data_IF_721349432360
#
_entry.id   IF_721349432360
#
_cell.length_a   1.000
_cell.length_b   1.000
_cell.length_c   1.000
_cell.angle_alpha   90.00
_cell.angle_beta   90.00
_cell.angle_gamma   90.00
#
_symmetry.space_group_name_H-M   'P 1'
#
loop_
_entity.id
_entity.type
_entity.pdbx_description
1 polymer ?
#
# COMPACT_ATOMS: atom_id res chain seq x y z
N UNK A 1 -4.43 -17.71 -2.84
CA UNK A 1 -5.35 -18.23 -3.16
C UNK A 1 -6.17 -17.59 -4.40
N UNK A 2 -6.52 -17.86 -5.16
CA UNK A 2 -7.61 -17.66 -6.39
C UNK A 2 -8.94 -18.51 -6.15
N UNK A 3 -9.53 -17.55 -6.17
CA UNK A 3 -11.04 -18.50 -5.37
C UNK A 3 -12.51 -17.92 -6.53
N UNK A 4 -13.03 -19.35 -7.40
CA UNK A 4 -14.25 -18.81 -7.84
C UNK A 4 -15.72 -18.66 -6.81
N UNK A 5 -16.01 -17.41 -7.13
CA UNK A 5 -17.06 -17.15 -6.76
C UNK A 5 -18.04 -16.43 -7.69
N UNK A 6 -18.31 -17.17 -8.55
CA UNK A 6 -19.29 -17.12 -9.74
C UNK A 6 -20.48 -17.82 -8.81
N UNK A 7 -20.34 -18.83 -7.96
CA UNK A 7 -21.10 -19.33 -7.63
C UNK A 7 -21.28 -18.75 -6.00
N UNK A 8 -21.42 -17.41 -5.83
CA UNK A 8 -20.93 -17.60 -4.05
C UNK A 8 -21.63 -18.06 -2.99
N UNK A 9 -22.68 -19.28 -2.90
CA UNK A 9 -22.96 -19.94 -2.25
C UNK A 9 -21.85 -21.26 -2.14
N UNK A 10 -21.24 -21.47 -3.27
CA UNK A 10 -20.34 -22.98 -3.11
C UNK A 10 -18.93 -22.36 -3.94
N UNK A 11 -18.17 -20.78 -3.34
CA UNK A 11 -16.79 -20.95 -3.63
C UNK A 11 -16.02 -21.90 -3.56
N UNK A 12 -15.01 -21.83 -4.81
CA UNK A 12 -14.11 -23.33 -4.90
C UNK A 12 -12.46 -22.27 -5.43
N UNK A 13 -11.84 -22.94 -4.68
CA UNK A 13 -10.33 -22.64 -4.98
C UNK A 13 -10.27 -23.09 -6.29
N UNK A 14 -9.65 -22.32 -7.52
CA UNK A 14 -9.20 -22.95 -8.26
C UNK A 14 -7.47 -22.69 -9.23
N UNK A 15 -6.68 -21.87 -8.08
CA UNK A 15 -5.40 -21.62 -7.77
C UNK A 15 -5.00 -21.30 -6.57
N UNK A 16 -3.78 -21.23 -6.29
CA UNK A 16 -2.62 -20.97 -5.66
C UNK A 16 -0.95 -20.87 -5.65
N UNK A 17 -0.58 -19.32 -4.94
CA UNK A 17 0.80 -19.35 -4.57
C UNK A 17 1.03 -18.74 -3.89
N UNK A 18 2.94 -19.19 -3.25
CA UNK A 18 2.83 -18.64 -2.34
C UNK A 18 4.53 -18.61 -2.69
N UNK A 19 5.20 -17.61 -2.18
CA UNK A 19 6.45 -17.46 -1.95
C UNK A 19 7.07 -18.93 -1.82
N UNK A 20 8.45 -19.10 -2.26
CA UNK A 20 9.26 -20.29 -1.93
C UNK A 20 9.96 -19.83 -0.05
N UNK A 21 9.79 -21.11 0.16
CA UNK A 21 9.84 -21.03 1.51
C UNK A 21 9.05 -20.92 2.58
N UNK A 22 7.80 -20.08 2.42
CA UNK A 22 7.15 -19.56 3.62
C UNK A 22 6.03 -20.68 2.96
N UNK A 23 5.90 -22.15 2.64
CA UNK A 23 5.10 -22.73 3.07
C UNK A 23 5.29 -24.16 4.13
N UNK A 24 4.35 -24.34 4.96
CA UNK A 24 5.05 -25.37 5.44
C UNK A 24 5.22 -26.97 5.25
N UNK A 25 4.97 -26.79 3.81
CA UNK A 25 5.03 -28.64 2.35
C UNK A 25 6.75 -27.67 1.82
N UNK A 26 7.30 -26.68 1.98
CA UNK A 26 8.31 -26.18 1.05
C UNK A 26 9.91 -26.69 1.92
N UNK A 27 10.20 -27.25 1.16
CA UNK A 27 11.80 -27.98 1.19
C UNK A 27 12.78 -27.18 1.67
N UNK A 28 12.03 -25.70 0.98
CA UNK A 28 13.22 -24.37 1.09
C UNK A 28 13.12 -23.80 2.05
N UNK A 29 14.43 -23.17 2.42
CA UNK A 29 14.29 -22.11 4.08
C UNK A 29 13.39 -21.10 3.45
N UNK A 30 12.96 -20.02 4.68
CA UNK A 30 12.31 -18.54 3.88
C UNK A 30 13.27 -17.63 4.05
N UNK A 31 13.41 -16.59 3.29
CA UNK A 31 14.45 -15.90 3.10
C UNK A 31 14.47 -15.18 4.71
N UNK A 32 15.73 -14.61 4.67
CA UNK A 32 16.07 -13.98 5.74
C UNK A 32 14.94 -12.59 6.03
N UNK A 33 14.89 -11.93 7.70
CA UNK A 33 14.02 -11.31 8.10
C UNK A 33 14.52 -10.41 9.06
N UNK A 34 13.89 -9.18 8.87
CA UNK A 34 14.14 -8.27 10.11
C UNK A 34 13.76 -8.70 11.43
N UNK A 35 14.55 -8.35 12.50
CA UNK A 35 13.56 -8.30 13.49
C UNK A 35 12.19 -8.13 13.97
N UNK A 36 11.75 -6.92 13.63
CA UNK A 36 10.61 -6.22 13.43
C UNK A 36 9.46 -6.48 12.10
N UNK A 37 10.21 -7.65 11.89
CA UNK A 37 9.08 -8.52 10.70
C UNK A 37 8.09 -8.93 10.96
N UNK A 38 7.14 -9.13 10.57
CA UNK A 38 5.46 -9.66 10.57
C UNK A 38 5.11 -10.87 10.47
N UNK A 39 6.05 -11.09 9.13
CA UNK A 39 5.92 -12.65 8.10
C UNK A 39 5.28 -12.56 6.72
N UNK A 40 5.35 -13.54 6.34
CA UNK A 40 5.29 -14.27 4.49
C UNK A 40 4.23 -14.34 4.35
N UNK A 41 2.83 -13.72 3.84
CA UNK A 41 1.59 -13.42 3.53
C UNK A 41 1.35 -12.48 2.38
N UNK A 42 0.31 -12.75 1.60
CA UNK A 42 -0.58 -12.07 1.07
C UNK A 42 -1.31 -10.69 1.56
N UNK A 43 -1.28 -10.05 1.38
CA UNK A 43 -1.97 -8.74 2.08
C UNK A 43 -2.71 -7.94 0.98
N UNK A 44 -2.03 -7.14 0.30
CA UNK A 44 -3.11 -6.27 -0.71
C UNK A 44 -3.08 -7.39 -2.05
N UNK A 45 -4.04 -7.70 -2.73
CA UNK A 45 -4.17 -8.09 -4.06
C UNK A 45 -4.92 -7.34 -5.02
N UNK A 46 -4.07 -6.25 -5.78
CA UNK A 46 -4.64 -5.56 -6.75
C UNK A 46 -4.80 -5.92 -7.99
N UNK A 47 -5.83 -6.26 -8.87
CA UNK A 47 -6.26 -6.36 -10.16
C UNK A 47 -6.63 -4.94 -10.92
N UNK A 48 -6.34 -4.34 -12.06
CA UNK A 48 -6.85 -3.51 -12.71
C UNK A 48 -8.01 -4.01 -14.20
N UNK A 49 -8.80 -3.26 -14.05
CA UNK A 49 -9.51 -3.36 -15.59
C UNK A 49 -8.83 -3.15 -16.94
N UNK A 50 -7.53 -2.32 -16.60
CA UNK A 50 -6.61 -2.69 -17.52
C UNK A 50 -5.64 -3.38 -17.96
N UNK A 51 -5.27 -3.92 -17.12
CA UNK A 51 -4.74 -5.33 -17.28
C UNK A 51 -4.82 -6.80 -16.02
N UNK A 52 -6.73 -7.15 -16.65
CA UNK A 52 -7.18 -7.86 -15.79
C UNK A 52 -5.98 -9.36 -15.79
N UNK A 53 -4.87 -9.78 -16.67
CA UNK A 53 -3.91 -10.70 -16.55
C UNK A 53 -3.11 -10.11 -15.34
N UNK A 54 -2.94 -9.50 -14.64
CA UNK A 54 -1.95 -9.22 -14.15
C UNK A 54 -2.43 -8.95 -12.33
N UNK A 55 -1.64 -9.51 -11.32
CA UNK A 55 -1.84 -9.13 -9.90
C UNK A 55 -1.00 -8.53 -9.62
N UNK A 56 -0.72 -7.23 -8.62
CA UNK A 56 -0.03 -6.60 -8.04
C UNK A 56 -0.02 -7.28 -6.95
N UNK A 57 0.66 -7.95 -6.28
CA UNK A 57 0.63 -8.50 -4.72
C UNK A 57 1.58 -7.61 -3.92
N UNK A 58 0.81 -7.30 -2.55
CA UNK A 58 2.35 -6.83 -1.79
C UNK A 58 2.00 -8.33 -0.67
N UNK A 59 3.25 -8.34 -0.12
CA UNK A 59 3.11 -10.25 0.68
C UNK A 59 4.20 -9.92 1.55
N UNK A 60 3.53 -8.39 2.38
CA UNK A 60 3.84 -8.36 3.62
C UNK A 60 5.67 -8.25 4.05
N UNK A 61 6.48 -9.04 4.58
CA UNK A 61 8.06 -8.82 4.52
C UNK A 61 8.77 -9.39 3.24
N UNK A 62 7.76 -9.93 2.16
CA UNK A 62 8.21 -10.92 1.19
C UNK A 62 8.56 -9.88 0.05
N UNK A 63 7.92 -8.84 0.28
CA UNK A 63 8.18 -7.68 -1.33
C UNK A 63 7.32 -7.75 -1.42
N UNK A 64 7.03 -6.74 -3.11
CA UNK A 64 5.98 -6.44 -3.90
C UNK A 64 6.29 -7.70 -5.13
N UNK A 65 4.90 -7.99 -5.46
CA UNK A 65 5.36 -8.67 -6.67
C UNK A 65 4.41 -8.60 -7.95
N UNK A 66 4.92 -8.78 -9.36
CA UNK A 66 3.78 -8.61 -10.36
C UNK A 66 3.86 -9.95 -10.77
N UNK A 67 2.16 -10.22 -10.95
CA UNK A 67 2.53 -11.60 -11.09
C UNK A 67 1.49 -12.03 -12.94
N UNK A 68 1.63 -12.83 -13.39
CA UNK A 68 0.52 -13.27 -14.61
C UNK A 68 -0.40 -14.12 -13.99
N UNK A 69 -1.55 -13.65 -14.21
CA UNK A 69 -2.87 -14.50 -13.59
C UNK A 69 -3.77 -14.57 -14.50
N UNK A 70 -3.15 -14.48 -16.28
CA UNK A 70 -3.82 -15.33 -17.36
C UNK A 70 -4.55 -16.15 -17.08
N UNK A 71 -3.78 -17.56 -16.83
CA UNK A 71 -4.23 -18.96 -16.13
C UNK A 71 -4.16 -18.80 -14.36
N UNK A 72 -5.51 -18.81 -13.92
CA UNK A 72 -5.86 -18.47 -12.62
C UNK A 72 -5.89 -19.97 -11.95
N UNK A 73 -5.44 -21.15 -12.33
CA UNK A 73 -5.11 -21.98 -11.70
C UNK A 73 -3.36 -22.18 -11.74
N UNK A 74 -2.69 -21.77 -12.18
CA UNK A 74 -1.04 -21.51 -11.84
C UNK A 74 -0.50 -19.98 -11.88
N UNK A 75 -0.72 -19.33 -11.21
CA UNK A 75 -0.27 -17.64 -11.11
C UNK A 75 1.23 -17.83 -11.31
N UNK A 76 2.23 -16.88 -11.64
CA UNK A 76 3.27 -16.90 -12.18
C UNK A 76 3.94 -15.38 -11.84
N UNK A 77 5.23 -15.66 -11.08
CA UNK A 77 5.87 -14.06 -10.99
C UNK A 77 6.38 -14.19 -12.02
N UNK A 78 6.32 -12.77 -12.30
CA UNK A 78 6.86 -11.80 -13.28
C UNK A 78 8.16 -10.95 -13.05
N UNK A 79 7.92 -9.78 -12.00
CA UNK A 79 9.10 -9.33 -11.07
C UNK A 79 8.51 -9.43 -9.86
N UNK A 80 9.75 -9.27 -8.81
CA UNK A 80 9.84 -9.31 -7.54
C UNK A 80 10.72 -7.88 -6.87
N UNK A 81 9.99 -7.13 -6.15
CA UNK A 81 10.63 -6.21 -5.97
C UNK A 81 10.85 -5.73 -4.11
N UNK A 82 11.50 -5.47 -3.49
CA UNK A 82 11.53 -5.88 -1.95
C UNK A 82 12.81 -4.56 -1.63
N UNK A 83 12.41 -3.91 -0.24
CA UNK A 83 13.39 -2.52 0.66
C UNK A 83 13.56 -3.81 1.77
N UNK A 84 12.95 -4.79 2.15
CA UNK A 84 13.43 -5.24 3.21
C UNK A 84 14.56 -6.64 3.18
N UNK A 85 15.84 -6.93 3.64
CA UNK A 85 16.56 -6.47 4.50
C UNK A 85 17.13 -4.79 3.41
N UNK A 86 17.64 -3.87 4.11
CA UNK A 86 17.93 -3.05 5.55
C UNK A 86 16.54 -2.64 5.99
N UNK A 87 15.26 -2.00 5.35
CA UNK A 87 14.15 -1.81 6.09
C UNK A 87 13.02 -3.35 7.05
N UNK A 88 12.18 -2.73 7.66
CA UNK A 88 11.56 -3.67 8.08
C UNK A 88 10.83 -3.97 6.65
N UNK A 89 10.39 -5.06 6.61
CA UNK A 89 9.14 -5.00 6.21
C UNK A 89 7.77 -4.83 6.22
N UNK A 90 6.97 -5.60 5.45
CA UNK A 90 5.80 -5.07 5.82
C UNK A 90 5.17 -4.07 4.51
N UNK A 91 5.33 -4.77 2.76
CA UNK A 91 4.59 -4.15 1.90
C UNK A 91 3.13 -3.93 1.68
N UNK A 92 2.45 -3.22 1.60
CA UNK A 92 0.76 -3.06 2.08
C UNK A 92 -0.05 -2.97 0.45
N UNK A 93 0.78 -1.75 0.20
CA UNK A 93 -0.49 -1.49 -1.38
C UNK A 93 0.59 -1.11 -2.14
N UNK A 94 0.34 -1.97 -3.66
CA UNK A 94 1.08 -1.70 -5.09
C UNK A 94 0.12 -1.07 -5.98
N UNK A 95 -0.10 0.00 -6.08
CA UNK A 95 -0.45 1.09 -8.09
C UNK A 95 -0.42 1.20 -9.25
N UNK A 96 -0.39 0.51 -9.79
CA UNK A 96 0.15 0.76 -11.15
C UNK A 96 -0.60 1.93 -11.73
N UNK A 97 0.66 3.06 -12.07
CA UNK A 97 0.02 4.43 -13.13
C UNK A 97 0.32 3.99 -14.53
N UNK A 98 -0.59 3.06 -15.48
CA UNK A 98 -0.05 2.10 -16.69
C UNK A 98 0.53 3.71 -17.58
N UNK A 99 -0.51 4.47 -17.56
CA UNK A 99 -0.06 5.43 -18.99
C UNK A 99 1.25 6.10 -18.99
N UNK A 100 1.92 6.29 -17.60
CA UNK A 100 3.02 6.89 -16.93
C UNK A 100 3.94 5.74 -16.85
N UNK A 101 4.17 4.31 -16.75
CA UNK A 101 4.96 3.46 -16.45
C UNK A 101 5.36 3.45 -15.55
N UNK A 102 4.70 3.77 -14.52
CA UNK A 102 5.39 3.92 -12.90
C UNK A 102 4.03 3.14 -11.85
N UNK A 103 5.22 2.46 -10.85
CA UNK A 103 4.23 1.77 -9.93
C UNK A 103 4.46 2.45 -8.09
N UNK A 104 3.34 2.77 -7.59
CA UNK A 104 3.59 3.31 -6.29
C UNK A 104 3.58 2.06 -5.05
N UNK A 105 4.26 2.16 -4.68
CA UNK A 105 4.30 1.23 -3.45
C UNK A 105 4.24 1.18 -1.63
N UNK A 106 3.39 1.07 -0.69
CA UNK A 106 3.36 1.79 0.32
C UNK A 106 4.27 0.15 0.91
N UNK A 107 4.76 0.76 2.31
CA UNK A 107 4.83 -0.51 3.33
C UNK A 107 4.66 0.48 4.88
N UNK A 108 3.40 -0.50 5.56
CA UNK A 108 2.83 -0.63 6.63
C UNK A 108 3.82 -0.03 7.69
N UNK A 109 3.48 0.83 8.49
CA UNK A 109 4.16 1.15 9.60
C UNK A 109 3.02 0.20 10.61
N UNK A 110 3.84 -0.97 11.63
CA UNK A 110 3.40 -2.05 12.08
C UNK A 110 3.83 -1.66 13.53
N UNK A 111 4.37 -1.31 14.03
CA UNK A 111 4.79 -0.70 15.61
C UNK A 111 4.44 0.96 16.33
N UNK A 112 4.17 1.32 17.01
CA UNK A 112 4.17 2.47 17.98
C UNK A 112 5.08 3.50 17.97
N UNK A 113 5.30 4.58 17.72
CA UNK A 113 6.22 5.24 17.92
C UNK A 113 7.59 5.46 17.22
N UNK A 114 7.03 4.95 15.78
CA UNK A 114 7.74 4.93 14.52
C UNK A 114 9.08 4.16 14.84
N UNK A 115 8.71 2.88 15.44
CA UNK A 115 10.49 1.85 16.08
C UNK A 115 10.39 1.04 15.01
N UNK A 116 9.17 0.90 13.75
CA UNK A 116 10.04 -0.27 12.64
C UNK A 116 10.41 1.49 11.54
N UNK A 117 10.85 2.36 11.98
CA UNK A 117 10.80 3.29 10.60
C UNK A 117 12.18 2.78 9.71
N UNK A 118 12.17 3.28 8.57
CA UNK A 118 11.33 4.20 8.01
C UNK A 118 10.12 3.37 7.29
N UNK A 119 8.97 4.24 7.24
CA UNK A 119 7.79 3.48 6.44
C UNK A 119 7.40 4.28 5.09
N UNK A 120 7.51 4.07 4.20
CA UNK A 120 7.75 5.06 2.87
C UNK A 120 6.41 4.89 1.42
N UNK A 121 6.01 5.84 0.61
CA UNK A 121 5.76 5.53 -0.10
C UNK A 121 6.54 5.60 -1.24
N UNK A 122 7.08 4.44 -2.02
CA UNK A 122 7.83 4.42 -2.91
C UNK A 122 7.49 4.85 -4.04
N UNK A 123 8.26 5.22 -5.33
CA UNK A 123 7.81 5.16 -6.88
C UNK A 123 8.94 4.27 -7.04
N UNK A 124 8.70 3.67 -8.05
CA UNK A 124 9.30 2.79 -9.11
C UNK A 124 9.21 3.08 -10.32
N UNK A 125 9.71 3.11 -11.11
CA UNK A 125 10.00 2.83 -12.47
C UNK A 125 9.15 1.79 -13.46
N UNK A 126 8.42 1.58 -13.65
CA UNK A 126 7.58 0.17 -13.96
C UNK A 126 7.44 -0.41 -15.51
N UNK A 127 8.14 0.60 -16.36
CA UNK A 127 7.94 0.85 -17.94
C UNK A 127 8.64 -0.51 -18.49
N UNK A 128 9.76 -1.76 -17.45
CA UNK A 128 9.65 -2.62 -17.93
C UNK A 128 9.34 -3.93 -16.70
N UNK A 129 7.68 -4.44 -16.87
CA UNK A 129 7.39 -4.49 -15.71
C UNK A 129 7.66 -6.31 -15.18
N UNK A 130 9.17 -6.52 -15.52
CA UNK A 130 10.01 -7.49 -15.30
C UNK A 130 11.38 -6.97 -14.35
N UNK A 131 11.33 -5.44 -14.30
CA UNK A 131 12.51 -4.98 -13.39
C UNK A 131 11.96 -3.48 -13.45
N UNK A 132 11.50 -3.68 -12.20
CA UNK A 132 11.21 -2.50 -10.78
C UNK A 132 12.12 -1.74 -10.55
N UNK A 133 12.32 -0.66 -10.68
CA UNK A 133 13.54 0.06 -10.46
C UNK A 133 12.76 1.57 -9.67
N UNK A 134 13.17 1.23 -8.24
CA UNK A 134 13.00 2.59 -7.05
C UNK A 134 13.63 3.96 -7.96
N UNK A 135 12.76 4.92 -7.57
CA UNK A 135 13.65 6.38 -8.49
C UNK A 135 13.64 7.36 -7.24
N UNK A 136 11.94 7.26 -6.31
CA UNK A 136 12.03 8.70 -5.52
C UNK A 136 11.09 7.73 -4.25
N UNK A 137 10.93 8.15 -3.72
CA UNK A 137 9.64 8.64 -2.48
C UNK A 137 9.09 9.41 -2.26
N UNK A 138 7.76 9.50 -1.69
CA UNK A 138 6.60 10.66 -1.44
C UNK A 138 7.34 10.85 -0.15
N UNK A 139 7.67 12.38 -0.10
CA UNK A 139 8.09 13.19 1.53
C UNK A 139 7.40 12.78 2.07
N UNK A 140 7.89 12.28 3.60
CA UNK A 140 7.32 11.76 4.82
C UNK A 140 7.02 13.24 5.61
N UNK A 141 6.25 12.72 6.48
CA UNK A 141 5.67 13.98 7.21
C UNK A 141 7.08 14.12 8.48
N UNK A 142 7.22 15.32 9.35
CA UNK A 142 8.24 15.01 9.71
C UNK A 142 8.50 14.27 11.33
N UNK A 143 8.87 13.60 11.40
CA UNK A 143 9.87 12.29 12.13
C UNK A 143 9.33 13.17 13.81
N UNK A 144 10.06 14.03 14.17
CA UNK A 144 10.07 14.62 15.20
C UNK A 144 8.66 14.97 15.72
N UNK A 145 8.34 15.55 14.78
CA UNK A 145 6.86 16.37 15.00
C UNK A 145 5.76 15.07 14.88
N UNK A 146 6.01 14.02 14.48
CA UNK A 146 4.94 12.80 15.03
C UNK A 146 4.91 11.59 15.80
N UNK A 147 6.37 11.18 15.05
CA UNK A 147 6.20 9.94 15.60
C UNK A 147 6.08 9.22 17.31
N UNK A 148 6.46 10.68 18.51
CA UNK A 148 6.41 10.96 19.67
C UNK A 148 4.82 10.80 20.20
N UNK A 149 3.43 11.19 18.75
CA UNK A 149 1.94 11.90 19.23
C UNK A 149 1.51 10.60 20.09
N UNK A 150 2.11 9.38 19.66
CA UNK A 150 1.28 8.58 20.14
C UNK A 150 0.90 7.41 18.89
N UNK A 151 0.48 6.33 19.17
CA UNK A 151 0.36 5.17 17.73
C UNK A 151 1.39 5.15 16.92
N UNK A 152 0.80 4.56 15.75
CA UNK A 152 1.49 3.85 14.94
C UNK A 152 2.13 5.47 14.07
N UNK A 153 3.54 5.48 13.44
CA UNK A 153 3.86 6.37 12.40
C UNK A 153 4.21 5.90 11.45
N UNK A 154 3.87 6.44 10.02
CA UNK A 154 4.58 6.24 8.97
C UNK A 154 3.53 5.60 7.79
N UNK A 155 4.13 5.55 6.64
CA UNK A 155 3.11 5.06 5.42
C UNK A 155 2.07 3.73 5.69
N UNK A 156 0.71 3.72 5.18
CA UNK A 156 -0.13 2.96 5.55
C UNK A 156 -0.61 2.60 3.87
N UNK A 157 -2.21 3.20 3.71
CA UNK A 157 -2.98 2.84 2.86
C UNK A 157 -2.72 4.26 1.84
N UNK A 158 -2.93 4.08 0.04
CA UNK A 158 -2.80 5.13 -0.78
C UNK A 158 -4.27 4.86 -1.59
N UNK A 159 -5.27 5.79 -1.94
CA UNK A 159 -6.12 5.90 -3.00
C UNK A 159 -5.38 4.73 -4.07
N UNK A 160 -5.96 3.85 -4.35
CA UNK A 160 -6.02 2.81 -5.32
C UNK A 160 -5.69 3.00 -6.48
N UNK A 161 -6.60 4.40 -7.27
CA UNK A 161 -6.52 4.76 -8.64
C UNK A 161 -7.41 3.58 -9.20
N UNK A 162 -8.39 2.98 -8.57
CA UNK A 162 -8.89 1.66 -9.73
C UNK A 162 -9.95 2.28 -10.88
N UNK A 163 -10.05 1.93 -11.79
CA UNK A 163 -10.44 2.86 -12.80
C UNK A 163 -12.17 2.09 -12.68
N UNK A 164 -12.85 2.80 -11.89
CA UNK A 164 -14.44 2.71 -11.31
C UNK A 164 -15.57 3.87 -11.70
N UNK A 165 -16.59 3.80 -11.76
CA UNK A 165 -17.10 4.88 -12.55
C UNK A 165 -17.53 5.85 -10.86
N UNK A 166 -17.43 5.46 -9.93
CA UNK A 166 -17.29 6.40 -8.63
C UNK A 166 -16.30 6.35 -8.37
N UNK A 167 -14.69 6.22 -8.59
CA UNK A 167 -13.53 6.56 -8.31
C UNK A 167 -13.30 7.87 -9.04
N UNK A 168 -12.15 8.78 -8.49
CA UNK A 168 -11.50 9.37 -9.06
C UNK A 168 -10.33 8.90 -9.31
N UNK A 169 -9.96 8.97 -10.71
CA UNK A 169 -8.50 8.78 -10.74
C UNK A 169 -7.49 9.89 -10.96
N UNK A 170 -6.12 10.24 -11.31
CA UNK A 170 -5.09 10.48 -10.79
C UNK A 170 -3.33 9.89 -11.44
N UNK A 171 -2.96 10.26 -12.39
CA UNK A 171 -1.74 9.68 -12.46
C UNK A 171 -0.32 10.92 -12.17
N UNK A 172 -1.06 12.28 -11.61
CA UNK A 172 -0.43 13.32 -11.21
C UNK A 172 -0.53 13.64 -9.43
N UNK A 173 -1.66 13.13 -9.02
CA UNK A 173 -1.81 13.57 -7.06
C UNK A 173 -1.98 12.22 -7.05
N UNK A 174 -1.39 11.89 -6.03
CA UNK A 174 -1.52 10.58 -4.56
C UNK A 174 -1.85 11.27 -3.44
N UNK A 175 -2.70 10.22 -2.91
CA UNK A 175 -2.89 10.61 -1.37
C UNK A 175 -2.93 9.35 -0.74
N UNK A 176 -2.06 9.65 0.13
CA UNK A 176 -2.09 8.21 1.34
C UNK A 176 -2.07 8.81 2.49
N UNK A 177 -2.56 7.65 3.51
CA UNK A 177 -2.03 7.91 4.86
C UNK A 177 -1.09 7.53 5.69
N UNK A 178 -0.78 8.21 7.28
CA UNK A 178 -0.10 7.60 8.19
C UNK A 178 -0.03 7.90 9.34
N UNK A 179 -1.05 7.20 9.53
CA UNK A 179 -1.41 6.76 11.47
C UNK A 179 -1.58 8.45 11.41
N UNK A 180 -0.74 8.40 13.00
CA UNK A 180 -1.03 10.10 13.72
C UNK A 180 -0.10 11.19 12.38
N UNK A 181 0.47 10.89 11.59
CA UNK A 181 0.91 11.74 10.77
C UNK A 181 -0.11 12.05 9.69
N UNK A 182 -1.27 11.83 9.67
CA UNK A 182 -2.56 12.03 8.87
C UNK A 182 -2.37 11.36 7.57
N UNK A 183 -3.62 12.50 6.96
CA UNK A 183 -3.40 12.04 5.09
C UNK A 183 -2.87 13.55 4.61
N UNK A 184 -2.10 12.37 3.72
CA UNK A 184 -0.95 13.34 2.49
C UNK A 184 -1.46 13.82 1.53
N UNK A 185 -0.86 14.69 0.55
CA UNK A 185 -1.66 14.33 -0.80
C UNK A 185 -0.12 15.16 -0.82
N UNK A 186 -0.21 14.35 -3.12
CA UNK A 186 1.38 14.81 -3.17
C UNK A 186 1.31 14.85 -4.89
N UNK A 187 2.07 15.97 -4.79
CA UNK A 187 2.03 15.58 -6.62
C UNK A 187 3.69 15.57 -7.12
N UNK A 188 3.00 14.37 -8.10
CA UNK A 188 4.00 13.52 -8.53
C UNK A 188 4.26 13.46 -9.94
N UNK A 189 3.79 14.99 -10.46
CA UNK A 189 4.27 15.34 -11.57
C UNK A 189 5.74 15.04 -12.25
N UNK A 190 6.48 15.63 -11.32
CA UNK A 190 8.13 14.76 -11.41
C UNK A 190 8.10 13.77 -10.42
N UNK A 191 7.96 12.93 -11.16
CA UNK A 191 8.19 11.56 -10.28
C UNK A 191 9.43 11.32 -9.45
N UNK A 192 10.25 11.61 -9.95
CA UNK A 192 11.81 11.77 -9.29
C UNK A 192 11.96 12.94 -8.27
N UNK A 193 11.10 14.17 -8.47
CA UNK A 193 10.85 15.03 -7.07
C UNK A 193 9.52 15.08 -6.69
N UNK A 194 8.79 14.11 -5.91
CA UNK A 194 7.40 14.40 -5.39
C UNK A 194 7.61 15.21 -4.58
N UNK A 195 6.35 16.12 -4.42
CA UNK A 195 5.82 17.55 -3.18
C UNK A 195 4.56 17.09 -2.72
N UNK A 196 4.87 17.25 -1.49
CA UNK A 196 3.93 17.41 -1.01
C UNK A 196 2.89 18.64 -0.95
N UNK A 197 1.42 18.59 -0.82
CA UNK A 197 0.89 19.53 -1.62
C UNK A 197 -0.41 20.06 -0.66
N UNK A 198 -0.84 19.02 0.23
CA UNK A 198 -1.69 18.95 1.06
C UNK A 198 -1.82 18.06 2.14
N UNK A 199 -2.19 18.61 3.65
CA UNK A 199 -2.17 17.38 4.71
C UNK A 199 -3.26 17.75 5.15
N UNK A 200 -3.98 16.56 5.59
CA UNK A 200 -5.03 16.53 6.99
C UNK A 200 -4.91 16.03 8.27
N UNK A 201 -4.57 16.83 9.52
CA UNK A 201 -4.09 15.93 10.32
C UNK A 201 -4.88 16.55 11.72
N UNK A 202 -6.12 15.67 11.79
CA UNK A 202 -7.20 16.35 12.74
C UNK A 202 -7.07 16.17 14.37
N UNK A 203 -7.06 16.61 15.13
CA UNK A 203 -6.89 16.76 16.40
C UNK A 203 -7.35 15.14 17.16
N UNK A 204 -6.30 14.41 18.23
CA UNK A 204 -6.83 13.54 18.96
C UNK A 204 -8.27 13.37 19.20
N UNK A 205 -8.87 12.27 18.58
CA UNK A 205 -10.72 11.66 18.84
C UNK A 205 -10.50 11.31 20.51
N UNK A 206 -11.53 11.94 20.91
CA UNK A 206 -12.06 11.51 22.25
C UNK A 206 -12.18 10.31 22.63
N UNK A 207 -11.19 9.43 23.39
CA UNK A 207 -11.10 8.40 23.84
C UNK A 207 -10.50 7.41 23.07
N UNK A 208 -9.30 7.85 22.21
CA UNK A 208 -8.99 7.10 20.96
C UNK A 208 -7.60 6.49 21.92
N UNK A 209 -7.30 5.15 22.24
CA UNK A 209 -6.57 4.68 22.81
C UNK A 209 -4.82 4.98 22.46
N UNK A 210 -4.79 5.48 21.45
CA UNK A 210 -3.62 5.67 21.01
C UNK A 210 -3.06 6.95 21.32
N UNK A 211 -4.01 8.05 21.86
CA UNK A 211 -3.55 8.94 22.00
C UNK A 211 -3.24 10.47 21.43
N UNK A 212 -3.61 9.72 20.09
CA UNK A 212 -3.24 10.42 18.66
C UNK A 212 -4.29 9.78 17.74
N UNK A 213 -4.71 10.71 17.05
CA UNK A 213 -5.63 10.43 15.17
C UNK A 213 -4.59 9.17 14.97
N UNK A 214 -5.37 7.64 14.38
CA UNK A 214 -4.26 6.99 13.23
C UNK A 214 -5.30 6.77 12.19
N UNK A 215 -5.12 7.88 11.51
CA UNK A 215 -6.01 7.43 9.70
C UNK A 215 -5.28 6.24 9.18
N UNK A 216 -6.66 5.43 9.11
CA UNK A 216 -5.87 4.20 8.62
C UNK A 216 -6.31 3.70 7.20
N UNK A 217 -7.38 4.37 6.37
CA UNK A 217 -7.79 4.36 4.79
C UNK A 217 -7.64 5.36 4.11
N UNK A 218 -7.93 5.77 2.97
CA UNK A 218 -8.43 7.00 1.97
C UNK A 218 -9.13 6.44 0.92
N UNK A 219 -9.95 6.96 0.55
CA UNK A 219 -10.85 6.74 -1.10
C UNK A 219 -10.99 8.13 -1.92
N UNK A 220 -10.87 8.52 -2.80
CA UNK A 220 -11.76 9.57 -2.96
C UNK A 220 -12.88 9.15 -4.26
N UNK A 221 -13.73 9.71 -4.14
CA UNK A 221 -15.15 9.53 -5.17
C UNK A 221 -14.93 10.43 -6.50
N UNK A 222 -15.83 10.18 -7.29
CA UNK A 222 -15.38 10.64 -8.84
C UNK A 222 -16.02 12.13 -8.93
N UNK A 223 -16.35 12.77 -7.78
CA UNK A 223 -16.67 14.23 -7.30
C UNK A 223 -14.93 15.06 -6.50
N UNK A 224 -14.29 14.40 -6.56
CA UNK A 224 -13.28 14.60 -5.74
C UNK A 224 -13.55 15.09 -4.78
N UNK A 225 -14.49 13.87 -3.25
CA UNK A 225 -14.56 14.36 -2.33
C UNK A 225 -13.81 12.99 -1.60
N UNK A 226 -13.14 13.38 -0.66
CA UNK A 226 -12.03 12.58 0.44
C UNK A 226 -12.71 12.45 1.55
N UNK A 227 -12.35 10.86 1.63
CA UNK A 227 -13.15 10.16 2.51
C UNK A 227 -11.80 9.13 2.76
N UNK A 228 -11.75 9.59 4.20
CA UNK A 228 -10.73 9.12 5.41
C UNK A 228 -10.82 8.34 6.35
N UNK A 229 -10.58 7.09 7.16
CA UNK A 229 -11.01 6.94 8.01
C UNK A 229 -9.98 7.02 9.59
N UNK A 230 -10.62 6.95 10.65
CA UNK A 230 -9.95 7.00 12.11
C UNK A 230 -10.18 5.60 12.23
N UNK A 231 -9.16 4.59 12.85
CA UNK A 231 -8.92 3.27 13.08
C UNK A 231 -9.46 2.90 14.23
N UNK A 232 -9.85 4.26 15.21
CA UNK A 232 -10.59 3.96 16.47
C UNK A 232 -11.68 4.77 16.60
N UNK A 233 -11.27 6.13 17.15
CA UNK A 233 -12.84 6.35 17.46
C UNK A 233 -13.16 7.93 16.50
N UNK A 234 -11.92 8.11 15.93
CA UNK A 234 -12.81 9.15 15.12
C UNK A 234 -13.64 9.46 14.02
N UNK A 235 -13.75 7.70 13.95
CA UNK A 235 -15.02 7.71 13.08
C UNK A 235 -14.54 8.24 11.10
N UNK A 236 -15.56 8.20 10.49
CA UNK A 236 -14.78 9.05 8.90
C UNK A 236 -15.15 10.75 8.95
N UNK A 237 -14.32 10.88 7.78
CA UNK A 237 -13.43 12.37 7.64
C UNK A 237 -13.68 12.62 6.34
N UNK A 238 -14.74 13.75 6.07
CA UNK A 238 -15.02 13.73 4.47
C UNK A 238 -14.17 14.96 4.61
N UNK A 239 -13.53 15.48 3.04
CA UNK A 239 -12.86 16.57 2.95
C UNK A 239 -12.98 16.32 1.53
N UNK A 240 -12.68 18.26 1.28
CA UNK A 240 -12.40 18.24 -0.25
C UNK A 240 -11.18 18.51 -0.55
N UNK A 241 -10.53 18.64 -2.04
CA UNK A 241 -8.98 19.28 -2.12
C UNK A 241 -9.21 20.39 -2.75
N UNK A 242 -8.19 21.35 -2.62
CA UNK A 242 -8.12 22.74 -2.66
C UNK A 242 -6.93 23.02 -3.21
N UNK A 243 -6.17 22.51 -3.88
CA UNK A 243 -4.81 22.26 -4.43
C UNK A 243 -4.89 22.50 -5.71
#
# INVERSE_FOLDING_TARGET
>A
RCIDVRNPSKPVEVGRWWMPGTSATDNVAPPPRHPLDKGYRAHNTNVYPQRPDRLYLCYIDGGMFVMDIKDKASPKVISHWTNSPPYTGFMHTAVPLFDRGLMLVTDESTENAGKDWPKLIWILDARDEKNLVPIATCPMPPVDAYANRGGRFGAHNIHENVALPTAWQSDQIVLGTFFNGGLRAYDISNAYQPKEVGAFVPPPPKGTPAGAVQLNDVFVDERQIVYTVDRHTGGLYTLEMDF
#
